data_IF_892851453040
#
_entry.id   IF_892851453040
#
_cell.length_a   1.000
_cell.length_b   1.000
_cell.length_c   1.000
_cell.angle_alpha   90.00
_cell.angle_beta   90.00
_cell.angle_gamma   90.00
#
_symmetry.space_group_name_H-M   'P 1'
#
loop_
_entity.id
_entity.type
_entity.pdbx_description
1 polymer ?
#
# COMPACT_ATOMS: atom_id res chain seq x y z
N UNK A 1 45.37 34.19 34.63
CA UNK A 1 44.47 33.81 33.88
C UNK A 1 44.13 32.55 33.41
N UNK A 2 42.87 31.82 34.28
CA UNK A 2 42.53 30.53 34.79
C UNK A 2 41.74 30.17 33.08
N UNK A 3 42.11 29.35 31.97
CA UNK A 3 40.95 29.16 31.01
C UNK A 3 40.35 27.95 31.76
N UNK A 4 38.99 27.97 32.32
CA UNK A 4 38.14 27.22 31.95
C UNK A 4 37.36 25.91 30.98
N UNK A 5 38.28 24.83 30.88
CA UNK A 5 37.43 24.36 30.12
C UNK A 5 36.23 23.52 30.32
N UNK A 6 34.68 23.66 29.67
CA UNK A 6 33.75 23.39 30.33
C UNK A 6 33.55 22.25 29.18
N UNK A 7 33.33 20.95 29.90
CA UNK A 7 33.43 19.71 29.09
C UNK A 7 31.98 19.40 29.36
N UNK A 8 31.66 19.61 27.95
CA UNK A 8 29.77 19.39 27.55
C UNK A 8 29.95 17.60 27.72
N UNK A 9 29.09 17.13 28.09
CA UNK A 9 28.63 15.71 28.20
C UNK A 9 27.67 15.14 27.16
N UNK A 10 27.62 15.30 26.30
CA UNK A 10 26.53 14.66 25.29
C UNK A 10 26.07 13.53 25.76
N UNK A 11 25.65 13.24 26.57
CA UNK A 11 24.01 12.15 26.80
C UNK A 11 23.78 11.75 25.64
N UNK A 12 24.49 10.53 25.09
CA UNK A 12 23.44 9.95 24.07
C UNK A 12 22.49 9.01 24.78
N UNK A 13 20.93 9.38 25.17
CA UNK A 13 20.32 8.54 25.57
C UNK A 13 20.21 7.71 24.18
N UNK A 14 20.53 6.08 24.96
CA UNK A 14 20.64 5.22 24.04
C UNK A 14 19.05 4.78 24.08
N UNK A 15 18.35 4.90 23.32
CA UNK A 15 16.43 4.07 22.92
C UNK A 15 16.92 3.05 22.79
N UNK A 16 16.69 1.92 23.98
CA UNK A 16 17.00 0.58 23.28
C UNK A 16 15.36 -0.18 23.68
N UNK A 17 15.51 -0.69 22.03
CA UNK A 17 14.62 -1.11 21.86
C UNK A 17 14.30 -2.73 22.09
N UNK A 18 13.66 -2.83 22.95
CA UNK A 18 13.47 -4.11 23.29
C UNK A 18 12.95 -5.40 22.04
N UNK A 19 13.21 -6.61 22.37
CA UNK A 19 13.29 -7.25 21.12
C UNK A 19 12.67 -8.37 21.50
N UNK A 20 11.86 -9.14 20.68
CA UNK A 20 10.73 -10.19 20.72
C UNK A 20 10.74 -10.76 19.91
N UNK A 21 10.97 -12.17 19.96
CA UNK A 21 11.35 -13.06 18.75
C UNK A 21 9.42 -14.27 19.05
N UNK A 22 9.13 -14.33 17.78
CA UNK A 22 7.90 -15.50 17.58
C UNK A 22 8.34 -16.88 18.59
N UNK A 23 6.95 -17.70 18.84
CA UNK A 23 7.85 -18.59 19.23
C UNK A 23 7.02 -20.24 18.61
N UNK A 24 6.73 -19.92 17.30
CA UNK A 24 6.16 -20.64 16.46
C UNK A 24 4.72 -21.25 16.30
N UNK A 25 4.10 -20.98 17.74
CA UNK A 25 2.76 -21.28 18.07
C UNK A 25 1.38 -20.43 17.27
N UNK A 26 1.66 -20.47 16.17
CA UNK A 26 0.17 -19.20 15.33
C UNK A 26 -1.21 -19.91 15.54
N UNK A 27 -1.65 -18.19 16.34
CA UNK A 27 -3.01 -18.45 16.42
C UNK A 27 -3.39 -17.15 15.89
N UNK A 28 -5.16 -17.35 15.81
CA UNK A 28 -5.99 -16.72 15.47
C UNK A 28 -6.60 -15.45 16.60
N UNK A 29 -6.54 -14.56 16.59
CA UNK A 29 -7.42 -13.33 17.71
C UNK A 29 -8.44 -12.41 17.30
N UNK A 30 -9.56 -12.72 17.25
CA UNK A 30 -10.99 -12.01 16.65
C UNK A 30 -10.68 -10.87 17.49
N UNK A 31 -10.56 -9.67 16.72
CA UNK A 31 -10.94 -8.80 17.88
C UNK A 31 -12.27 -7.99 17.56
N UNK A 32 -12.91 -6.67 17.58
CA UNK A 32 -13.77 -5.38 17.75
C UNK A 32 -13.23 -4.74 16.35
N UNK A 33 -14.38 -4.68 15.35
CA UNK A 33 -14.53 -4.05 14.37
C UNK A 33 -15.09 -3.22 14.20
N UNK A 34 -16.09 -1.96 13.55
CA UNK A 34 -17.14 -1.45 13.72
C UNK A 34 -17.23 -0.70 12.06
N UNK A 35 -17.27 0.79 12.08
CA UNK A 35 -17.68 1.33 10.62
C UNK A 35 -16.63 2.25 10.23
N UNK A 36 -15.37 1.05 9.56
CA UNK A 36 -14.40 1.74 9.14
C UNK A 36 -14.64 2.05 7.45
N UNK A 37 -13.90 3.15 7.08
CA UNK A 37 -13.76 3.30 5.88
C UNK A 37 -12.29 3.12 5.48
N UNK A 38 -10.97 3.31 6.09
CA UNK A 38 -10.08 3.60 5.58
C UNK A 38 -8.76 2.29 6.62
N UNK A 39 -8.14 1.80 6.18
CA UNK A 39 -6.79 1.05 6.70
C UNK A 39 -5.69 1.56 6.30
N UNK A 40 -4.66 1.31 7.80
CA UNK A 40 -3.41 1.90 7.80
C UNK A 40 -2.40 1.25 8.44
N UNK A 41 -1.99 -0.13 7.50
CA UNK A 41 -0.58 -0.85 7.97
C UNK A 41 0.80 0.06 7.78
N UNK A 42 1.28 0.18 8.67
CA UNK A 42 3.01 0.79 8.81
C UNK A 42 3.66 -0.73 9.59
N UNK A 43 4.43 -0.62 8.93
CA UNK A 43 6.08 -1.74 9.66
C UNK A 43 5.65 -3.23 8.93
N UNK A 44 5.68 -4.36 9.05
CA UNK A 44 5.90 -5.29 8.54
C UNK A 44 4.50 -6.42 8.27
N UNK A 45 3.44 -6.00 8.77
CA UNK A 45 2.31 -6.82 9.20
C UNK A 45 1.39 -6.87 8.03
N UNK A 46 1.73 -8.04 7.20
CA UNK A 46 0.36 -8.30 6.26
C UNK A 46 -1.12 -8.10 5.93
N UNK A 47 -1.12 -7.51 5.40
CA UNK A 47 -2.79 -7.12 6.01
C UNK A 47 -3.63 -7.53 4.10
N UNK A 48 -4.52 -8.80 4.59
CA UNK A 48 -5.50 -9.18 3.99
C UNK A 48 -7.20 -8.47 4.10
N UNK A 49 -7.58 -8.33 2.97
CA UNK A 49 -8.99 -7.73 2.62
C UNK A 49 -9.50 -8.52 1.81
N UNK A 50 -10.77 -8.80 2.96
CA UNK A 50 -11.59 -9.43 2.20
C UNK A 50 -13.27 -8.95 1.71
N UNK A 51 -13.83 -9.08 1.07
CA UNK A 51 -15.11 -8.92 0.51
C UNK A 51 -16.26 -9.08 1.17
N UNK A 52 -17.17 -8.71 2.35
CA UNK A 52 -18.04 -9.15 3.02
C UNK A 52 -18.95 -8.31 4.04
N UNK A 53 -20.07 -8.49 3.99
CA UNK A 53 -21.16 -7.47 4.60
C UNK A 53 -21.46 -6.81 6.12
N UNK A 54 -20.03 -8.10 6.88
CA UNK A 54 -20.36 -7.45 7.96
C UNK A 54 -18.76 -6.95 8.89
N UNK A 55 -18.49 -5.98 9.34
CA UNK A 55 -17.32 -6.18 9.58
C UNK A 55 -16.41 -6.86 10.31
N UNK A 56 -15.24 -7.26 10.27
CA UNK A 56 -14.49 -8.38 11.03
C UNK A 56 -12.97 -8.33 10.81
N UNK A 57 -12.50 -8.49 11.89
CA UNK A 57 -10.95 -8.58 12.44
C UNK A 57 -10.50 -9.36 12.81
N UNK A 58 -9.73 -9.82 12.35
CA UNK A 58 -8.87 -11.13 12.88
C UNK A 58 -7.13 -11.07 12.67
N UNK A 59 -6.94 -11.31 13.82
CA UNK A 59 -5.04 -11.12 13.84
C UNK A 59 -4.50 -12.59 13.67
N UNK A 60 -4.06 -12.95 12.98
CA UNK A 60 -2.98 -13.99 12.98
C UNK A 60 -1.58 -13.83 13.26
N UNK A 61 -1.08 -14.55 14.17
CA UNK A 61 0.45 -14.31 15.08
C UNK A 61 0.81 -15.61 15.89
N UNK A 62 2.13 -15.56 15.61
CA UNK A 62 2.79 -16.28 17.29
C UNK A 62 1.87 -15.75 18.47
N UNK A 63 1.85 -17.19 19.35
CA UNK A 63 0.87 -16.49 20.51
C UNK A 63 1.49 -15.49 21.17
N UNK A 64 2.77 -16.00 21.55
CA UNK A 64 3.24 -14.18 22.53
C UNK A 64 3.61 -13.34 22.00
N UNK A 65 3.26 -13.16 20.81
CA UNK A 65 3.39 -11.63 19.45
C UNK A 65 1.94 -11.15 19.31
N UNK A 66 0.76 -11.84 19.35
CA UNK A 66 -0.71 -11.41 19.52
C UNK A 66 -0.93 -10.12 20.67
N UNK A 67 -0.41 -9.74 21.88
CA UNK A 67 -0.20 -8.38 22.34
C UNK A 67 1.07 -7.27 21.77
N UNK A 68 1.55 -7.39 20.96
CA UNK A 68 2.57 -6.64 20.60
C UNK A 68 1.54 -6.09 18.73
N UNK A 69 0.50 -6.99 18.29
CA UNK A 69 -0.34 -6.08 17.37
C UNK A 69 -0.96 -5.26 17.39
N UNK A 70 -0.86 -4.03 17.43
CA UNK A 70 -1.62 -2.74 17.85
C UNK A 70 -2.79 -2.78 16.57
N UNK A 71 -3.69 -2.98 16.87
CA UNK A 71 -5.23 -2.64 15.75
C UNK A 71 -6.21 -1.71 16.51
N UNK A 72 -6.10 -0.35 16.49
CA UNK A 72 -7.19 0.92 16.73
C UNK A 72 -7.62 1.38 15.88
N UNK A 73 -8.58 1.99 16.30
CA UNK A 73 -9.99 2.02 15.42
C UNK A 73 -10.32 3.49 15.94
N UNK A 74 -9.76 4.50 14.84
CA UNK A 74 -10.36 6.13 15.45
C UNK A 74 -11.07 6.43 14.03
N UNK A 75 -12.20 7.07 14.54
CA UNK A 75 -12.97 7.87 13.70
C UNK A 75 -12.67 7.25 12.06
N UNK A 76 -13.29 6.14 12.33
CA UNK A 76 -13.67 5.03 10.88
C UNK A 76 -11.62 4.67 10.15
N UNK A 77 -10.81 5.11 10.83
CA UNK A 77 -9.97 4.47 10.31
C UNK A 77 -9.18 3.42 11.14
N UNK A 78 -9.29 2.22 10.64
CA UNK A 78 -7.98 0.86 11.13
C UNK A 78 -6.64 1.46 11.04
N UNK A 79 -6.28 1.33 12.23
CA UNK A 79 -4.71 1.69 12.54
C UNK A 79 -3.68 0.71 12.91
N UNK A 80 -2.97 -0.51 12.25
CA UNK A 80 -2.69 -1.46 12.18
C UNK A 80 -0.44 -1.41 12.19
N UNK A 81 -0.29 -1.33 13.38
CA UNK A 81 1.20 -1.57 13.29
C UNK A 81 1.36 -2.39 14.67
N UNK A 82 3.19 -3.01 15.02
CA UNK A 82 3.61 -3.28 16.23
C UNK A 82 3.52 -2.10 17.38
N UNK A 83 3.55 -2.72 18.54
CA UNK A 83 3.91 -1.86 19.22
C UNK A 83 5.03 -1.05 19.45
N UNK A 84 4.99 0.62 19.94
CA UNK A 84 6.34 0.88 20.08
C UNK A 84 7.51 0.75 20.96
N UNK A 85 8.11 0.75 20.67
CA UNK A 85 9.02 0.44 21.38
C UNK A 85 10.07 -1.12 21.73
N UNK A 86 9.34 -1.89 20.49
CA UNK A 86 9.78 -3.53 20.48
C UNK A 86 10.11 -3.65 19.01
N UNK A 87 11.20 -4.40 18.43
CA UNK A 87 11.51 -4.88 17.56
C UNK A 87 11.13 -6.54 17.51
N UNK A 88 10.11 -6.56 16.82
CA UNK A 88 9.62 -8.25 16.85
C UNK A 88 10.19 -8.62 15.39
N UNK A 89 10.74 -9.89 15.85
CA UNK A 89 11.52 -10.86 14.84
C UNK A 89 10.69 -12.41 15.12
N UNK A 90 10.94 -12.91 13.77
CA UNK A 90 10.89 -14.07 13.33
C UNK A 90 8.95 -14.49 13.75
N UNK A 91 8.53 -13.19 13.25
CA UNK A 91 6.69 -13.50 13.32
C UNK A 91 6.32 -13.84 12.13
N UNK A 92 4.67 -14.12 12.35
CA UNK A 92 3.73 -14.64 11.42
C UNK A 92 2.46 -13.52 11.37
N UNK A 93 2.83 -12.68 10.94
CA UNK A 93 1.69 -11.29 12.08
C UNK A 93 1.03 -11.19 10.26
N UNK A 94 0.09 -11.70 10.50
CA UNK A 94 -1.40 -11.12 9.29
C UNK A 94 -2.15 -10.43 9.76
N UNK A 95 -3.01 -9.67 9.54
CA UNK A 95 -4.44 -9.20 10.21
C UNK A 95 -5.12 -9.39 9.04
N UNK A 96 -6.44 -9.82 8.97
CA UNK A 96 -7.69 -10.13 7.85
C UNK A 96 -8.52 -9.26 8.92
N UNK A 97 -8.89 -8.52 7.51
CA UNK A 97 -9.90 -7.32 7.71
C UNK A 97 -11.29 -7.65 6.28
N UNK A 98 -12.58 -7.47 6.86
CA UNK A 98 -13.52 -7.89 6.12
C UNK A 98 -14.61 -6.35 6.36
N UNK A 99 -14.82 -6.15 5.40
CA UNK A 99 -15.72 -4.50 5.47
C UNK A 99 -16.32 -4.66 4.50
N UNK A 100 -17.79 -3.95 4.48
CA UNK A 100 -18.19 -3.79 3.28
C UNK A 100 -18.00 -3.02 1.98
N UNK A 101 -17.53 -1.44 2.65
CA UNK A 101 -17.04 -1.18 1.42
C UNK A 101 -15.39 -0.03 1.96
N UNK A 102 -14.72 -0.13 1.44
CA UNK A 102 -13.47 1.19 1.95
C UNK A 102 -13.35 2.18 0.89
N UNK A 103 -12.64 3.12 1.41
CA UNK A 103 -12.32 4.24 0.57
C UNK A 103 -10.82 4.35 0.59
N UNK A 104 -9.88 4.35 1.70
CA UNK A 104 -8.28 4.51 1.52
C UNK A 104 -7.89 3.73 2.23
N UNK A 105 -6.88 3.06 1.73
CA UNK A 105 -5.80 2.00 1.96
C UNK A 105 -4.54 2.48 1.71
N UNK A 106 -3.92 2.48 3.00
CA UNK A 106 -2.45 3.28 3.55
C UNK A 106 -1.64 2.00 3.37
N UNK A 107 -0.82 1.72 3.12
CA UNK A 107 0.62 1.36 3.76
C UNK A 107 1.74 1.86 3.70
N UNK A 108 2.70 1.56 4.54
CA UNK A 108 4.12 1.94 5.04
C UNK A 108 5.01 1.29 5.89
N UNK A 109 6.04 0.67 5.33
CA UNK A 109 6.82 -0.32 5.49
C UNK A 109 6.91 -1.14 4.05
N UNK A 110 6.92 -2.48 4.68
CA UNK A 110 7.21 -3.61 4.39
C UNK A 110 6.47 -4.81 4.39
N UNK A 111 5.23 -4.33 4.81
CA UNK A 111 3.78 -5.00 4.79
C UNK A 111 3.12 -5.03 3.38
N UNK A 112 2.87 -6.57 3.33
CA UNK A 112 2.15 -6.78 1.67
C UNK A 112 0.34 -6.39 2.36
N UNK A 113 -0.16 -5.84 1.04
CA UNK A 113 -1.18 -5.67 0.86
C UNK A 113 -2.09 -6.56 -0.08
N UNK A 114 -3.13 -7.52 0.66
CA UNK A 114 -3.75 -8.27 -0.44
C UNK A 114 -5.50 -8.01 -0.14
N UNK A 115 -5.84 -8.30 -1.62
CA UNK A 115 -7.71 -8.56 -1.17
C UNK A 115 -7.99 -10.20 -1.67
N UNK A 116 -8.62 -10.74 -0.90
CA UNK A 116 -9.47 -12.16 -1.52
C UNK A 116 -10.93 -11.64 -1.47
N UNK A 117 -10.93 -12.16 -2.61
CA UNK A 117 -12.44 -11.24 -3.63
C UNK A 117 -12.32 -9.55 -3.89
N UNK A 118 -13.17 -9.13 -4.59
CA UNK A 118 -13.38 -7.68 -5.62
C UNK A 118 -14.18 -6.85 -4.09
N UNK A 119 -13.04 -5.65 -4.13
CA UNK A 119 -13.25 -4.37 -2.86
C UNK A 119 -13.93 -3.65 -4.09
N UNK A 120 -15.40 -3.64 -3.78
CA UNK A 120 -16.24 -2.96 -4.39
C UNK A 120 -16.84 -1.43 -3.51
N UNK A 121 -16.62 -0.11 -4.02
CA UNK A 121 -16.97 0.94 -3.50
C UNK A 121 -18.28 1.73 -5.14
N UNK A 122 -18.76 2.67 -4.31
CA UNK A 122 -19.81 3.26 -5.14
C UNK A 122 -19.42 4.69 -4.90
N UNK A 123 -17.90 5.08 -3.94
CA UNK A 123 -17.58 6.32 -4.71
C UNK A 123 -15.54 5.43 -4.86
N UNK A 124 -14.82 6.83 -4.70
CA UNK A 124 -13.71 6.58 -5.44
C UNK A 124 -12.49 6.01 -4.09
N UNK A 125 -11.71 5.15 -4.54
CA UNK A 125 -10.81 4.57 -3.57
C UNK A 125 -9.26 4.94 -4.25
N UNK A 126 -8.60 5.42 -2.46
CA UNK A 126 -7.31 5.93 -2.74
C UNK A 126 -6.68 4.86 -1.70
N UNK A 127 -5.40 4.51 -2.57
CA UNK A 127 -4.12 3.51 -2.41
C UNK A 127 -3.05 4.87 -2.25
N UNK A 128 -2.87 4.47 -0.69
CA UNK A 128 -1.41 5.24 -1.09
C UNK A 128 -0.04 4.22 -0.46
N UNK A 129 0.92 4.04 -1.08
CA UNK A 129 2.34 2.84 -0.94
C UNK A 129 3.39 3.74 -0.51
N UNK A 130 3.84 3.44 0.70
CA UNK A 130 5.27 3.98 0.91
C UNK A 130 6.42 2.71 1.23
N UNK A 131 7.44 2.37 0.89
CA UNK A 131 8.39 1.53 0.81
C UNK A 131 8.69 0.18 0.27
N UNK A 132 8.71 -0.98 0.55
CA UNK A 132 8.84 -2.09 -0.03
C UNK A 132 7.95 -3.32 0.18
N UNK A 133 6.75 -2.82 0.48
CA UNK A 133 5.55 -3.73 0.68
C UNK A 133 5.04 -4.06 -0.96
N UNK A 134 4.33 -5.12 -1.24
CA UNK A 134 3.76 -5.36 -2.61
C UNK A 134 2.08 -5.13 -2.35
N UNK A 135 1.45 -4.73 -3.07
CA UNK A 135 0.33 -4.61 -3.49
C UNK A 135 -0.56 -5.60 -4.19
N UNK A 136 -1.41 -6.23 -3.84
CA UNK A 136 -2.33 -6.77 -4.75
C UNK A 136 -3.73 -7.14 -4.45
N UNK A 137 -4.82 -6.19 -5.34
CA UNK A 137 -5.87 -5.43 -5.13
C UNK A 137 -7.01 -6.09 -6.41
N UNK A 138 -7.93 -6.92 -6.03
CA UNK A 138 -9.00 -6.76 -7.15
C UNK A 138 -10.32 -6.02 -6.38
N UNK A 139 -10.70 -4.62 -7.44
CA UNK A 139 -11.48 -3.79 -6.90
C UNK A 139 -12.52 -3.41 -8.00
N UNK A 140 -13.76 -2.95 -7.93
CA UNK A 140 -14.75 -2.48 -8.49
C UNK A 140 -15.02 -0.85 -8.10
N UNK A 141 -15.15 0.14 -8.71
CA UNK A 141 -15.04 1.37 -8.39
C UNK A 141 -15.39 2.61 -9.44
N UNK A 142 -15.76 3.50 -9.07
CA UNK A 142 -15.95 4.52 -10.30
C UNK A 142 -15.00 5.05 -10.15
N UNK A 143 -13.49 5.04 -9.23
CA UNK A 143 -12.36 6.07 -9.40
C UNK A 143 -11.89 5.38 -8.69
N UNK A 144 -10.24 4.95 -9.15
CA UNK A 144 -9.47 4.13 -8.20
C UNK A 144 -8.41 5.64 -8.63
N UNK A 145 -7.82 5.61 -7.40
CA UNK A 145 -6.27 6.54 -7.64
C UNK A 145 -5.26 6.14 -6.68
N UNK A 146 -4.39 5.53 -7.26
CA UNK A 146 -2.94 4.87 -6.88
C UNK A 146 -1.63 5.84 -6.38
N UNK A 147 -1.63 5.94 -5.42
CA UNK A 147 0.05 6.31 -5.21
C UNK A 147 1.06 5.53 -4.91
N UNK A 148 2.06 5.62 -5.69
CA UNK A 148 3.21 4.75 -4.92
C UNK A 148 4.67 5.53 -4.60
N UNK A 149 4.96 5.24 -3.55
CA UNK A 149 6.68 5.74 -3.69
C UNK A 149 7.43 4.31 -2.94
N UNK A 150 8.63 4.32 -3.34
CA UNK A 150 9.90 3.41 -2.94
C UNK A 150 9.87 2.14 -4.00
N UNK A 151 9.83 0.97 -3.40
CA UNK A 151 10.33 0.23 -4.59
C UNK A 151 9.30 -1.38 -4.60
N UNK A 152 7.84 -1.18 -3.63
CA UNK A 152 7.42 -2.53 -3.77
C UNK A 152 6.26 -2.55 -5.22
N UNK A 153 5.76 -3.05 -5.87
CA UNK A 153 4.94 -3.51 -6.76
C UNK A 153 3.39 -3.15 -6.10
N UNK A 154 2.83 -2.80 -7.58
CA UNK A 154 1.76 -2.08 -7.19
C UNK A 154 1.07 -3.49 -8.37
N UNK A 155 0.06 -3.91 -8.44
CA UNK A 155 -0.99 -5.11 -8.48
C UNK A 155 -2.88 -5.11 -8.82
N UNK A 156 -2.67 -4.25 -9.51
CA UNK A 156 -4.69 -3.81 -9.13
C UNK A 156 -5.25 -4.81 -10.93
N UNK A 157 -6.41 -5.01 -10.61
CA UNK A 157 -7.20 -5.52 -11.05
C UNK A 157 -8.81 -5.26 -10.96
N UNK A 158 -9.27 -5.75 -11.75
CA UNK A 158 -11.27 -5.34 -11.74
C UNK A 158 -11.36 -4.70 -12.99
N UNK A 159 -12.28 -3.22 -11.92
CA UNK A 159 -13.08 -2.38 -13.24
C UNK A 159 -13.06 -1.33 -12.56
N UNK A 160 -13.00 0.35 -13.91
CA UNK A 160 -13.35 1.75 -13.01
C UNK A 160 -13.27 2.63 -14.21
N UNK A 161 -13.98 3.20 -13.86
CA UNK A 161 -14.01 4.53 -14.68
C UNK A 161 -12.97 5.62 -15.37
N UNK A 162 -12.53 5.64 -14.18
CA UNK A 162 -11.46 6.77 -13.96
C UNK A 162 -9.90 6.16 -12.92
N UNK A 163 -9.18 5.77 -13.76
CA UNK A 163 -7.98 5.24 -13.33
C UNK A 163 -6.99 6.62 -13.18
N UNK A 164 -6.19 6.77 -11.72
CA UNK A 164 -4.97 7.85 -11.54
C UNK A 164 -3.79 7.20 -10.90
N UNK A 165 -2.36 7.18 -11.87
CA UNK A 165 -1.17 6.24 -11.02
C UNK A 165 -0.94 7.16 -11.05
N UNK A 166 0.06 7.37 -9.87
CA UNK A 166 1.38 8.33 -9.40
C UNK A 166 2.51 7.29 -8.82
N UNK A 167 3.50 7.49 -9.42
CA UNK A 167 4.53 6.48 -8.84
C UNK A 167 5.89 6.91 -8.88
N UNK A 168 6.51 7.32 -7.87
CA UNK A 168 7.80 7.59 -7.69
C UNK A 168 8.77 6.58 -6.94
N UNK A 169 10.01 6.03 -7.97
CA UNK A 169 10.44 5.23 -7.72
C UNK A 169 10.74 4.04 -8.31
N UNK A 170 11.34 2.90 -8.17
CA UNK A 170 11.56 1.56 -8.78
C UNK A 170 10.76 0.46 -8.67
N UNK A 171 9.42 0.51 -7.97
CA UNK A 171 8.70 -0.42 -8.32
C UNK A 171 7.69 -0.93 -9.19
N UNK A 172 7.60 -1.72 -9.44
CA UNK A 172 6.80 -1.96 -10.97
C UNK A 172 5.02 -1.69 -10.79
N UNK A 173 4.33 -1.83 -11.98
CA UNK A 173 3.06 -1.26 -11.53
C UNK A 173 2.11 -2.15 -12.34
N UNK A 174 1.47 -3.05 -12.39
CA UNK A 174 1.03 -4.61 -12.86
C UNK A 174 -0.61 -4.08 -12.97
N UNK A 175 -1.30 -2.84 -13.77
CA UNK A 175 -3.05 -2.66 -13.79
C UNK A 175 -3.16 -3.14 -15.39
N UNK A 176 -3.01 -3.54 -15.99
CA UNK A 176 -3.27 -4.19 -17.22
C UNK A 176 -4.57 -4.88 -16.87
N UNK A 177 -4.89 -5.33 -16.19
CA UNK A 177 -5.98 -6.41 -15.67
C UNK A 177 -7.09 -5.61 -14.46
N UNK A 178 -6.94 -4.10 -14.76
CA UNK A 178 -7.81 -3.08 -14.78
C UNK A 178 -8.34 -2.50 -15.52
N UNK A 179 -9.38 -3.20 -15.78
CA UNK A 179 -10.31 -2.23 -16.84
C UNK A 179 -10.81 -1.12 -16.78
N UNK A 180 -9.75 0.03 -17.42
CA UNK A 180 -10.58 1.33 -17.48
C UNK A 180 -10.80 1.93 -18.96
N UNK A 181 -11.77 3.30 -17.97
CA UNK A 181 -12.14 3.92 -19.35
C UNK A 181 -11.03 4.78 -19.91
N UNK A 182 -10.58 5.88 -18.73
CA UNK A 182 -9.88 6.74 -18.79
C UNK A 182 -8.65 6.04 -17.48
N UNK A 183 -7.49 6.96 -18.26
CA UNK A 183 -6.50 6.64 -17.26
C UNK A 183 -5.58 7.68 -17.35
N UNK A 184 -4.90 8.07 -15.71
CA UNK A 184 -4.00 9.35 -16.07
C UNK A 184 -3.02 8.48 -15.70
N UNK A 185 -1.31 8.56 -16.09
CA UNK A 185 -0.33 8.16 -15.51
C UNK A 185 0.57 9.11 -15.36
N UNK A 186 1.41 8.90 -14.41
CA UNK A 186 2.70 9.90 -13.97
C UNK A 186 3.35 9.22 -13.21
N UNK A 187 4.75 8.50 -13.93
CA UNK A 187 6.04 7.89 -13.73
C UNK A 187 7.35 8.90 -13.48
N UNK A 188 7.68 8.29 -11.87
CA UNK A 188 8.77 9.99 -12.16
C UNK A 188 9.73 8.43 -11.28
N UNK A 189 10.71 8.65 -12.11
CA UNK A 189 11.69 7.62 -11.42
C UNK A 189 12.33 6.32 -12.44
N UNK A 190 12.23 4.77 -12.57
CA UNK A 190 12.41 4.05 -13.13
C UNK A 190 11.54 2.73 -13.20
N UNK A 191 10.21 3.02 -12.62
CA UNK A 191 9.01 2.03 -12.34
C UNK A 191 8.69 1.70 -13.90
N UNK A 192 8.65 0.26 -14.49
CA UNK A 192 7.82 0.33 -15.11
C UNK A 192 6.47 -0.25 -14.85
N UNK A 193 5.58 0.44 -16.08
CA UNK A 193 4.15 0.20 -15.82
C UNK A 193 3.16 0.10 -17.01
N UNK A 194 2.16 -1.04 -16.59
CA UNK A 194 1.64 -1.57 -17.16
C UNK A 194 0.11 -1.08 -16.74
N UNK A 195 -0.67 -0.80 -18.10
CA UNK A 195 -2.19 -0.49 -17.77
C UNK A 195 -3.37 -0.72 -18.91
N UNK A 196 -4.32 -0.13 -18.71
CA UNK A 196 -5.07 -0.79 -19.84
C UNK A 196 -6.15 0.54 -19.69
N UNK A 197 -6.39 1.29 -21.32
CA UNK A 197 -7.42 2.42 -21.15
C UNK A 197 -8.43 2.08 -22.49
N UNK A 198 -9.35 2.04 -22.48
CA UNK A 198 -10.71 2.17 -23.37
C UNK A 198 -11.04 3.34 -24.27
N UNK A 199 -10.48 4.49 -23.18
CA UNK A 199 -11.52 5.53 -24.28
C UNK A 199 -9.94 6.98 -23.90
N UNK A 200 -9.65 6.88 -22.60
CA UNK A 200 -8.46 8.33 -23.07
C UNK A 200 -7.31 7.53 -22.38
N UNK A 201 -5.96 8.06 -22.53
CA UNK A 201 -4.69 7.57 -22.11
C UNK A 201 -3.99 9.30 -21.85
N UNK A 202 -3.53 9.61 -20.83
CA UNK A 202 -2.56 10.42 -20.18
C UNK A 202 -1.25 10.35 -19.45
N UNK A 203 -0.36 10.20 -20.10
CA UNK A 203 0.88 9.63 -19.80
C UNK A 203 2.04 10.74 -19.62
N UNK A 204 2.93 10.99 -18.37
CA UNK A 204 3.92 11.65 -17.92
C UNK A 204 4.69 11.15 -17.54
N UNK A 205 5.89 10.90 -18.25
CA UNK A 205 6.93 10.04 -17.57
C UNK A 205 8.29 11.06 -17.36
N UNK A 206 8.93 11.01 -16.47
CA UNK A 206 10.09 11.54 -15.77
C UNK A 206 11.11 11.17 -15.54
N UNK A 207 12.09 10.26 -15.96
CA UNK A 207 12.95 9.15 -16.39
C UNK A 207 13.27 8.34 -16.58
N UNK A 208 13.54 7.32 -16.40
CA UNK A 208 13.98 6.35 -17.37
C UNK A 208 13.05 5.13 -17.42
N UNK A 209 11.26 4.74 -16.48
CA UNK A 209 10.79 3.69 -16.52
C UNK A 209 10.19 3.85 -17.69
N UNK A 210 9.69 2.21 -18.22
CA UNK A 210 8.81 2.50 -19.46
C UNK A 210 7.25 2.01 -19.43
N UNK A 211 6.36 2.87 -20.02
CA UNK A 211 5.02 2.51 -19.73
C UNK A 211 4.36 2.02 -21.10
N UNK A 212 3.62 0.74 -20.78
CA UNK A 212 2.89 0.20 -21.53
C UNK A 212 1.84 -0.28 -21.61
N UNK A 213 0.43 0.07 -22.74
CA UNK A 213 -1.03 0.39 -22.67
C UNK A 213 -1.22 -0.19 -23.59
N UNK A 214 -2.49 -1.28 -23.27
CA UNK A 214 -3.55 -1.94 -23.74
C UNK A 214 -4.79 -1.08 -23.73
N UNK A 215 -5.66 -1.40 -24.85
CA UNK A 215 -6.88 -0.95 -25.23
C UNK A 215 -6.81 -0.24 -26.64
N UNK A 216 -7.87 0.55 -26.28
CA UNK A 216 -7.93 1.74 -27.62
C UNK A 216 -8.01 3.27 -27.36
N UNK A 217 -7.26 3.92 -26.56
CA UNK A 217 -7.66 5.07 -26.30
C UNK A 217 -7.86 5.73 -27.42
N UNK A 218 -8.49 6.67 -27.59
CA UNK A 218 -8.52 7.91 -29.31
C UNK A 218 -7.62 9.09 -28.57
N UNK A 219 -6.64 8.83 -29.16
CA UNK A 219 -5.64 10.55 -29.47
C UNK A 219 -4.88 10.34 -28.07
N UNK A 220 -3.99 9.18 -27.21
CA UNK A 220 -3.55 9.29 -26.61
C UNK A 220 -2.47 10.25 -26.00
N UNK A 221 -2.44 11.31 -25.10
CA UNK A 221 -1.12 12.16 -24.56
C UNK A 221 -0.88 11.60 -24.11
N UNK A 222 0.66 12.03 -24.58
CA UNK A 222 1.66 11.39 -24.00
C UNK A 222 2.98 12.47 -23.87
N UNK A 223 3.83 12.49 -22.64
CA UNK A 223 4.88 13.85 -22.35
C UNK A 223 5.72 12.91 -21.85
N UNK A 224 6.90 12.50 -22.69
CA UNK A 224 8.49 12.17 -21.97
C UNK A 224 9.48 13.20 -21.86
N UNK A 225 9.81 13.10 -20.30
CA UNK A 225 11.38 13.67 -19.94
C UNK A 225 12.02 12.71 -19.17
N UNK A 226 12.62 12.42 -20.34
CA UNK A 226 13.77 10.90 -19.74
C UNK A 226 14.15 10.04 -21.02
N UNK A 227 14.81 9.01 -20.77
CA UNK A 227 15.02 7.68 -21.51
C UNK A 227 13.60 6.73 -21.37
N UNK A 228 12.28 7.16 -21.02
CA UNK A 228 11.76 6.19 -20.62
C UNK A 228 10.71 6.36 -21.96
N UNK A 229 9.95 4.89 -22.43
CA UNK A 229 9.13 4.68 -23.62
C UNK A 229 8.08 4.62 -22.83
N UNK A 230 7.02 5.01 -24.02
CA UNK A 230 5.54 4.46 -23.89
C UNK A 230 4.84 3.84 -25.25
N UNK A 231 4.51 2.51 -24.66
CA UNK A 231 4.04 1.51 -25.90
C UNK A 231 3.04 0.90 -26.05
N UNK A 232 2.31 0.64 -26.98
CA UNK A 232 0.87 0.61 -26.57
C UNK A 232 1.12 -1.87 -27.07
N UNK A 233 0.73 -2.04 -25.61
CA UNK A 233 0.42 -3.52 -25.92
C UNK A 233 -0.79 -4.08 -26.77
N UNK A 234 -0.58 -5.28 -27.70
CA UNK A 234 -2.04 -5.85 -28.11
C UNK A 234 -2.63 -6.48 -27.74
#
# INVERSE_FOLDING_TARGET
MKNFIILIIASMSFISCASVSGDGNVRDEKRDLSNIHTIKSSGSIDVQIKSGNEYSLIVENDENLLPYVITDEDDGVLNIHYKHGYSVMNDHAKVIVTAPTLQKLVSSGSADLSSDGIIQSSNEIEINTSGSGDINLQMDAPSIKATGSGSGNISLSGRTKDFFCKVSGSGNINCNNLKSENAEIRVSGSSDVHVFASVSLKVNVSGSGDVYYGGNPTSPEIHIAGSGTVKAEK
#
